data_IF_853495139498
#
_entry.id   IF_853495139498
#
_cell.length_a   1.000
_cell.length_b   1.000
_cell.length_c   1.000
_cell.angle_alpha   90.00
_cell.angle_beta   90.00
_cell.angle_gamma   90.00
#
_symmetry.space_group_name_H-M   'P 1'
#
loop_
_entity.id
_entity.type
_entity.pdbx_description
1 polymer ?
#
# COMPACT_ATOMS: atom_id res chain seq x y z
N UNK A 1 31.62 11.92 27.02
CA UNK A 1 31.57 10.41 27.82
C UNK A 1 29.90 10.55 27.17
N UNK A 2 28.80 10.86 27.78
CA UNK A 2 27.83 10.20 27.45
C UNK A 2 27.10 9.91 26.27
N UNK A 3 27.56 10.20 25.14
CA UNK A 3 26.95 10.10 23.80
C UNK A 3 27.87 8.70 23.10
N UNK A 4 28.80 8.85 23.41
CA UNK A 4 29.67 6.91 23.05
C UNK A 4 28.90 6.29 23.84
N UNK A 5 28.59 5.86 24.92
CA UNK A 5 28.23 5.12 25.21
C UNK A 5 26.47 4.43 24.76
N UNK A 6 25.99 5.17 24.81
CA UNK A 6 24.23 5.31 23.24
C UNK A 6 24.71 4.41 22.38
N UNK A 7 25.70 5.43 21.48
CA UNK A 7 26.43 4.80 19.88
C UNK A 7 26.46 3.48 20.25
N UNK A 8 27.47 2.74 20.84
CA UNK A 8 28.06 1.11 21.29
C UNK A 8 26.95 0.53 21.57
N UNK A 9 25.82 1.07 22.94
CA UNK A 9 24.87 -0.18 23.46
C UNK A 9 23.78 -0.12 21.50
N UNK A 10 23.77 0.64 21.24
CA UNK A 10 22.51 0.85 19.47
C UNK A 10 23.52 -0.40 18.94
N UNK A 11 24.88 -0.22 18.83
CA UNK A 11 25.32 -1.16 17.47
C UNK A 11 25.22 -2.82 17.99
N UNK A 12 25.10 -2.38 19.55
CA UNK A 12 25.44 -4.10 19.58
C UNK A 12 24.06 -4.82 19.62
N UNK A 13 22.78 -3.89 19.95
CA UNK A 13 21.36 -4.52 19.78
C UNK A 13 21.21 -4.49 17.51
N UNK A 14 21.83 -3.94 17.38
CA UNK A 14 21.68 -4.06 15.70
C UNK A 14 22.27 -5.24 15.18
N UNK A 15 23.41 -5.51 15.74
CA UNK A 15 24.11 -7.14 15.01
C UNK A 15 23.32 -8.75 15.47
N UNK A 16 22.48 -8.11 16.19
CA UNK A 16 21.36 -9.55 16.93
C UNK A 16 20.07 -9.44 16.08
N UNK A 17 19.55 -8.42 15.51
CA UNK A 17 18.18 -8.38 14.39
C UNK A 17 18.79 -8.10 13.20
N UNK A 18 18.49 -8.77 12.11
CA UNK A 18 18.38 -8.64 10.45
C UNK A 18 18.84 -7.07 9.95
N UNK A 19 20.10 -6.68 9.57
CA UNK A 19 20.32 -5.48 9.25
C UNK A 19 19.64 -4.42 8.54
N UNK A 20 18.48 -4.64 7.85
CA UNK A 20 17.78 -3.25 6.85
C UNK A 20 17.15 -2.20 8.33
N UNK A 21 16.46 -2.70 9.25
CA UNK A 21 15.56 -1.71 10.01
C UNK A 21 16.44 -1.29 10.89
N UNK A 22 17.61 -1.50 11.44
CA UNK A 22 18.76 -0.92 12.47
C UNK A 22 19.00 0.38 11.59
N UNK A 23 19.32 0.30 10.45
CA UNK A 23 20.34 1.08 9.55
C UNK A 23 19.35 2.15 9.38
N UNK A 24 18.10 1.62 8.74
CA UNK A 24 16.91 3.17 8.46
C UNK A 24 16.85 3.73 9.97
N UNK A 25 16.77 3.14 10.83
CA UNK A 25 16.30 3.59 12.57
C UNK A 25 17.94 4.36 13.02
N UNK A 26 18.82 4.30 12.60
CA UNK A 26 20.12 5.22 12.74
C UNK A 26 20.46 6.17 12.59
N UNK A 27 20.03 5.71 10.94
CA UNK A 27 19.95 7.17 9.93
C UNK A 27 19.22 8.35 10.28
N UNK A 28 17.90 7.96 10.44
CA UNK A 28 16.71 8.76 11.06
C UNK A 28 17.09 9.53 12.73
N UNK A 29 17.49 8.95 13.53
CA UNK A 29 18.51 9.42 14.85
C UNK A 29 19.52 10.07 14.29
N UNK A 30 20.18 10.27 13.39
CA UNK A 30 21.48 11.09 13.24
C UNK A 30 20.95 12.34 12.71
N UNK A 31 19.62 11.92 11.34
CA UNK A 31 19.14 13.24 11.05
C UNK A 31 17.98 14.16 12.45
N UNK A 32 17.60 13.60 13.09
CA UNK A 32 16.56 14.05 14.14
C UNK A 32 17.48 15.15 15.07
N UNK A 33 19.03 14.19 15.50
CA UNK A 33 20.44 14.48 15.95
C UNK A 33 20.87 16.35 15.49
N UNK A 34 20.93 15.95 13.76
CA UNK A 34 21.47 16.99 13.57
C UNK A 34 20.66 18.35 13.06
N UNK A 35 19.17 18.16 13.14
CA UNK A 35 17.80 18.97 13.17
C UNK A 35 17.95 19.72 14.69
N UNK A 36 18.03 18.76 15.18
CA UNK A 36 17.62 19.11 16.97
C UNK A 36 19.34 20.30 17.20
N UNK A 37 20.45 19.76 16.45
CA UNK A 37 21.70 20.78 16.93
C UNK A 37 21.07 22.05 15.83
N UNK A 38 20.84 21.92 14.74
CA UNK A 38 20.63 23.32 13.82
C UNK A 38 19.35 24.38 14.71
N UNK A 39 18.23 23.16 15.36
CA UNK A 39 17.25 24.25 16.17
C UNK A 39 17.76 24.77 17.09
N UNK A 40 18.76 23.97 18.21
CA UNK A 40 19.71 25.09 19.01
C UNK A 40 20.57 25.62 18.75
N UNK A 41 20.93 26.23 17.88
CA UNK A 41 21.59 27.14 16.84
C UNK A 41 21.15 28.26 16.52
N UNK A 42 20.05 27.77 15.51
CA UNK A 42 19.24 29.29 15.57
C UNK A 42 18.65 29.96 16.89
N UNK A 43 18.18 29.09 17.95
CA UNK A 43 17.72 29.82 19.31
C UNK A 43 18.92 30.66 19.80
N UNK A 44 19.88 30.00 19.82
CA UNK A 44 21.26 30.34 20.53
C UNK A 44 21.34 32.00 19.32
N UNK A 45 21.19 31.83 18.34
CA UNK A 45 21.38 33.05 17.50
C UNK A 45 20.10 33.66 17.67
N UNK A 46 19.07 33.09 17.69
CA UNK A 46 17.58 34.04 18.16
C UNK A 46 17.93 34.83 19.60
N UNK A 47 18.58 34.17 20.51
CA UNK A 47 19.00 34.68 21.96
C UNK A 47 19.45 36.08 22.07
N UNK A 48 21.02 35.42 21.03
CA UNK A 48 22.07 37.19 20.90
C UNK A 48 21.10 37.66 20.00
N UNK A 49 20.55 37.70 19.24
CA UNK A 49 19.99 38.44 18.23
C UNK A 49 18.85 39.85 19.26
N UNK A 50 18.02 38.97 20.36
CA UNK A 50 16.88 39.97 21.16
C UNK A 50 17.86 40.35 22.25
N UNK A 51 19.43 39.63 22.72
CA UNK A 51 20.31 40.83 23.61
C UNK A 51 21.14 41.90 23.06
N UNK A 52 21.20 41.80 21.92
CA UNK A 52 21.67 43.25 21.14
C UNK A 52 20.45 44.29 20.73
N UNK A 53 19.38 43.84 20.91
CA UNK A 53 17.81 44.88 20.23
C UNK A 53 17.76 45.83 21.80
N UNK A 54 18.90 46.75 21.82
CA UNK A 54 18.11 48.16 22.53
C UNK A 54 16.67 48.91 21.95
N UNK A 55 15.64 48.85 22.78
CA UNK A 55 14.55 49.73 22.25
C UNK A 55 13.77 49.72 21.27
N UNK A 56 14.51 50.02 19.81
CA UNK A 56 13.65 50.64 18.63
C UNK A 56 13.28 49.66 17.80
N UNK A 57 13.32 48.57 17.87
CA UNK A 57 13.19 47.64 16.67
C UNK A 57 12.03 46.60 17.34
N UNK A 58 11.11 47.32 17.42
CA UNK A 58 9.68 46.93 17.75
C UNK A 58 8.44 46.76 16.21
N UNK A 59 8.84 47.62 15.62
CA UNK A 59 8.44 47.54 13.75
C UNK A 59 9.22 46.56 12.76
N UNK A 60 10.73 46.55 13.75
CA UNK A 60 11.41 45.35 12.73
C UNK A 60 11.00 44.02 12.95
N UNK A 61 11.05 43.54 14.50
CA UNK A 61 10.39 42.33 14.82
C UNK A 61 8.92 42.23 14.14
N UNK A 62 8.15 42.93 13.66
CA UNK A 62 6.78 42.29 13.22
C UNK A 62 7.13 41.64 11.85
N UNK A 63 7.30 42.79 11.14
CA UNK A 63 8.33 41.63 9.62
C UNK A 63 9.01 40.93 9.65
N UNK A 64 10.21 40.85 10.15
CA UNK A 64 10.55 39.76 10.59
C UNK A 64 10.15 38.42 11.40
N UNK A 65 9.15 38.57 12.29
CA UNK A 65 8.21 37.94 12.83
C UNK A 65 7.64 37.04 11.63
N UNK A 66 7.14 37.81 10.04
CA UNK A 66 6.04 37.38 9.67
C UNK A 66 6.94 36.19 8.50
N UNK A 67 8.35 36.90 8.09
CA UNK A 67 9.18 36.32 7.64
C UNK A 67 9.49 34.81 7.99
N UNK A 68 10.02 35.03 9.16
CA UNK A 68 10.40 33.74 10.29
C UNK A 68 9.32 32.74 10.13
N UNK A 69 8.07 33.00 10.78
CA UNK A 69 6.81 32.50 10.58
C UNK A 69 7.07 31.58 9.28
N UNK A 70 7.14 32.00 8.45
CA UNK A 70 7.02 32.21 6.60
C UNK A 70 8.22 30.59 6.55
N UNK A 71 9.36 31.10 6.58
CA UNK A 71 10.63 29.84 6.67
C UNK A 71 10.31 29.01 7.82
N UNK A 72 9.84 28.70 8.90
CA UNK A 72 9.72 27.76 9.58
C UNK A 72 8.26 26.99 9.06
N UNK A 73 7.11 27.60 8.73
CA UNK A 73 6.21 27.01 8.57
C UNK A 73 6.71 26.39 6.97
N UNK A 74 7.80 26.82 6.38
CA UNK A 74 8.01 26.01 5.07
C UNK A 74 8.82 24.82 5.58
N UNK A 75 10.07 25.24 6.36
CA UNK A 75 10.86 23.68 6.83
C UNK A 75 10.28 22.53 7.40
N UNK A 76 9.03 22.75 8.81
CA UNK A 76 8.07 22.44 9.43
C UNK A 76 7.32 21.59 7.49
N UNK A 77 6.74 22.19 6.81
CA UNK A 77 6.17 21.59 5.94
C UNK A 77 6.88 20.69 4.96
N UNK A 78 7.94 20.92 4.53
CA UNK A 78 9.23 20.31 3.99
C UNK A 78 9.43 18.89 4.89
N UNK A 79 9.74 18.98 6.47
CA UNK A 79 9.96 17.39 7.12
C UNK A 79 8.75 16.99 7.15
N UNK A 80 7.63 17.32 7.00
CA UNK A 80 6.45 16.75 7.38
C UNK A 80 6.25 15.75 6.10
N UNK A 81 6.21 16.00 4.84
CA UNK A 81 6.35 15.78 3.67
C UNK A 81 7.84 14.89 3.44
N UNK A 82 8.74 14.67 3.87
CA UNK A 82 9.39 13.73 3.98
C UNK A 82 9.47 12.66 4.80
N UNK A 83 8.87 13.06 6.15
CA UNK A 83 8.33 11.75 6.90
C UNK A 83 7.23 11.13 6.25
N UNK A 84 6.39 11.78 6.06
CA UNK A 84 5.00 11.37 4.78
C UNK A 84 6.11 9.50 4.07
N UNK A 85 6.62 10.50 2.86
CA UNK A 85 7.56 9.85 2.16
C UNK A 85 8.16 8.63 2.64
N UNK A 86 8.97 8.92 3.80
CA UNK A 86 9.55 7.85 4.30
C UNK A 86 9.00 6.73 4.87
N UNK A 87 7.78 6.96 5.47
CA UNK A 87 6.46 6.06 6.05
C UNK A 87 6.08 5.97 4.85
N UNK A 88 5.34 5.96 3.78
CA UNK A 88 5.10 5.95 2.23
C UNK A 88 5.79 4.47 1.95
N UNK A 89 7.24 5.03 1.77
CA UNK A 89 8.04 3.80 1.65
C UNK A 89 7.99 2.33 2.43
N UNK A 90 7.91 2.54 3.37
CA UNK A 90 7.98 1.51 4.19
C UNK A 90 6.84 0.76 4.27
N UNK A 91 6.02 1.49 3.86
CA UNK A 91 4.52 0.92 3.87
C UNK A 91 4.63 0.22 2.38
N UNK A 92 5.09 0.65 1.09
CA UNK A 92 4.94 -0.10 -0.13
C UNK A 92 5.97 -1.08 0.45
N UNK A 93 6.95 -1.58 1.11
CA UNK A 93 7.82 -2.66 0.80
C UNK A 93 7.23 -3.52 1.24
N UNK A 94 5.92 -3.50 2.00
CA UNK A 94 5.22 -4.89 2.26
C UNK A 94 4.41 -5.22 0.77
N UNK A 95 4.69 -4.37 -0.01
CA UNK A 95 4.15 -4.84 -1.50
C UNK A 95 5.39 -5.08 -2.58
N UNK A 96 6.51 -5.65 -2.02
CA UNK A 96 7.09 -5.92 -3.24
C UNK A 96 7.10 -6.92 -3.69
N UNK A 97 6.46 -7.69 -3.09
CA UNK A 97 6.49 -9.31 -4.10
C UNK A 97 5.76 -8.83 -4.90
N UNK A 98 4.81 -7.51 -5.54
CA UNK A 98 4.03 -7.50 -6.48
C UNK A 98 4.94 -7.28 -7.56
N UNK A 99 4.74 -8.19 -8.91
CA UNK A 99 5.53 -7.94 -9.89
C UNK A 99 5.36 -6.80 -10.61
N UNK A 100 6.53 -5.52 -11.42
CA UNK A 100 6.62 -4.39 -11.30
C UNK A 100 5.81 -4.57 -13.08
N UNK A 101 5.90 -5.49 -13.65
CA UNK A 101 5.12 -5.62 -14.86
C UNK A 101 4.27 -6.89 -14.58
N UNK A 102 3.11 -6.51 -15.45
CA UNK A 102 1.88 -7.65 -15.41
C UNK A 102 0.90 -7.12 -16.06
N UNK A 103 0.62 -8.22 -16.93
CA UNK A 103 -1.00 -8.07 -17.58
C UNK A 103 -2.55 -8.25 -16.69
N UNK A 104 -2.45 -8.74 -15.96
CA UNK A 104 -3.11 -8.80 -14.83
C UNK A 104 -2.44 -8.56 -13.42
N UNK A 105 -2.90 -8.13 -12.48
CA UNK A 105 -2.87 -7.59 -10.96
C UNK A 105 -2.26 -8.75 -9.84
N UNK A 106 -0.86 -9.48 -10.03
CA UNK A 106 -0.41 -10.53 -9.30
C UNK A 106 0.33 -10.06 -8.02
N UNK A 107 0.14 -10.46 -7.27
CA UNK A 107 0.79 -10.63 -6.27
C UNK A 107 1.19 -11.37 -5.27
N UNK A 108 3.12 -11.87 -5.15
CA UNK A 108 3.48 -12.95 -4.89
C UNK A 108 4.03 -13.68 -6.86
N UNK A 109 4.72 -14.55 -6.56
CA UNK A 109 5.39 -14.93 -7.98
C UNK A 109 4.24 -15.12 -9.00
N UNK A 110 4.64 -15.05 -10.55
CA UNK A 110 3.84 -15.30 -11.54
C UNK A 110 4.21 -16.45 -12.16
N UNK A 111 4.87 -17.50 -11.57
CA UNK A 111 5.09 -18.53 -11.47
C UNK A 111 4.68 -19.83 -10.70
N UNK A 112 4.05 -19.08 -9.48
CA UNK A 112 3.13 -19.77 -8.40
C UNK A 112 2.23 -20.91 -9.28
N UNK A 113 2.20 -22.37 -8.34
CA UNK A 113 1.32 -23.70 -8.62
C UNK A 113 0.75 -22.96 -8.58
N UNK A 114 -0.19 -22.37 -7.52
CA UNK A 114 -1.39 -22.21 -7.41
C UNK A 114 -1.93 -20.42 -7.42
N UNK A 115 -2.95 -20.07 -8.20
CA UNK A 115 -3.29 -19.01 -8.39
C UNK A 115 -4.91 -18.51 -7.87
N UNK A 116 -5.09 -17.64 -6.46
CA UNK A 116 -5.90 -17.29 -6.80
C UNK A 116 -6.64 -15.97 -6.75
N UNK A 117 -7.50 -16.32 -7.64
CA UNK A 117 -8.21 -15.05 -8.52
C UNK A 117 -9.09 -14.30 -7.74
N UNK A 118 -9.28 -13.37 -6.50
CA UNK A 118 -9.96 -12.69 -5.82
C UNK A 118 -10.98 -11.41 -6.24
N UNK A 119 -12.01 -12.25 -6.57
CA UNK A 119 -13.25 -10.88 -6.78
C UNK A 119 -13.94 -10.00 -5.73
N UNK A 120 -13.21 -9.03 -6.32
CA UNK A 120 -13.68 -8.49 -4.98
C UNK A 120 -14.18 -7.00 -4.71
N UNK A 121 -14.44 -6.72 -3.97
CA UNK A 121 -15.52 -4.79 -3.81
C UNK A 121 -15.03 -4.26 -2.75
N UNK A 122 -14.38 -3.27 -3.47
CA UNK A 122 -13.48 -2.75 -2.50
C UNK A 122 -14.40 -1.46 -1.39
N UNK A 123 -16.11 -1.21 -1.86
CA UNK A 123 -16.86 -0.73 -0.97
C UNK A 123 -17.34 -2.25 -0.05
N UNK A 124 -17.20 -3.43 -0.16
CA UNK A 124 -18.02 -4.33 0.69
C UNK A 124 -16.83 -4.94 1.65
N UNK A 125 -17.04 -4.78 3.37
CA UNK A 125 -16.48 -5.09 4.51
C UNK A 125 -15.88 -6.25 4.80
N UNK A 126 -16.66 -7.03 4.14
CA UNK A 126 -16.07 -8.56 4.18
C UNK A 126 -14.99 -8.67 3.02
N UNK A 127 -14.82 -7.99 2.14
CA UNK A 127 -13.82 -7.67 1.35
C UNK A 127 -12.13 -7.24 2.46
N UNK A 128 -12.83 -6.10 2.69
CA UNK A 128 -12.19 -5.45 3.56
C UNK A 128 -11.60 -6.71 4.62
N UNK A 129 -12.20 -7.24 5.62
CA UNK A 129 -11.53 -8.17 6.36
C UNK A 129 -11.04 -9.90 5.91
N UNK A 130 -11.18 -9.96 4.63
CA UNK A 130 -10.73 -10.88 4.23
C UNK A 130 -9.21 -10.93 3.48
N UNK A 131 -9.25 -9.14 2.89
CA UNK A 131 -8.31 -9.10 2.78
C UNK A 131 -6.65 -9.26 2.92
N UNK A 132 -6.23 -9.21 4.18
CA UNK A 132 -5.25 -9.24 4.99
C UNK A 132 -4.94 -10.78 5.25
N UNK A 133 -6.12 -11.73 5.22
CA UNK A 133 -6.18 -13.36 5.76
C UNK A 133 -5.43 -13.98 3.96
N UNK A 134 -5.76 -13.15 2.89
CA UNK A 134 -5.58 -13.66 1.66
C UNK A 134 -3.91 -13.30 1.53
N UNK A 135 -3.55 -12.05 1.78
CA UNK A 135 -2.08 -11.68 1.43
C UNK A 135 -1.16 -12.18 2.60
N UNK A 136 -1.94 -12.48 4.16
CA UNK A 136 -0.49 -13.45 4.58
C UNK A 136 -0.79 -14.77 3.99
N UNK A 137 -1.79 -15.25 3.74
CA UNK A 137 -1.83 -16.59 3.20
C UNK A 137 -0.97 -17.10 1.96
N UNK A 138 -0.52 -15.82 0.73
CA UNK A 138 -0.10 -15.77 0.01
C UNK A 138 1.65 -15.56 0.15
N UNK A 139 1.87 -14.53 1.32
CA UNK A 139 3.03 -14.58 1.93
C UNK A 139 3.76 -15.57 2.37
N UNK A 140 3.09 -16.56 3.23
CA UNK A 140 3.76 -17.22 3.83
C UNK A 140 3.66 -19.10 3.17
N UNK A 141 3.33 -18.86 1.73
CA UNK A 141 3.51 -20.08 0.91
C UNK A 141 4.97 -20.02 0.45
N UNK A 142 5.47 -19.64 0.71
CA UNK A 142 7.08 -19.66 -0.09
C UNK A 142 7.30 -19.25 -1.20
N UNK A 143 6.16 -18.48 -1.92
CA UNK A 143 6.03 -18.33 -3.26
C UNK A 143 5.23 -19.44 -4.22
N UNK A 144 4.86 -20.25 -3.73
CA UNK A 144 3.88 -21.17 -4.35
C UNK A 144 2.27 -20.79 -4.18
N UNK A 145 2.09 -19.89 -3.98
CA UNK A 145 0.74 -19.30 -3.88
C UNK A 145 0.82 -17.63 -4.48
N UNK A 146 0.16 -17.33 -5.55
CA UNK A 146 -0.37 -16.00 -5.79
C UNK A 146 -1.04 -15.40 -5.43
N UNK A 147 -1.72 -14.47 -5.59
CA UNK A 147 -3.11 -13.41 -5.71
C UNK A 147 -3.01 -12.61 -7.05
N UNK A 148 -4.18 -12.70 -7.64
CA UNK A 148 -4.95 -12.01 -8.58
C UNK A 148 -6.08 -11.54 -8.32
N UNK A 149 -6.04 -9.82 -8.34
CA UNK A 149 -7.36 -9.20 -7.94
C UNK A 149 -7.81 -9.16 -9.30
N UNK A 150 -9.08 -8.86 -9.16
CA UNK A 150 -10.61 -8.81 -9.89
C UNK A 150 -11.47 -7.82 -9.37
N UNK A 151 -11.65 -6.73 -10.22
CA UNK A 151 -12.78 -5.88 -9.46
C UNK A 151 -14.42 -6.73 -9.94
N UNK A 152 -14.94 -6.18 -9.01
CA UNK A 152 -16.40 -7.10 -9.03
C UNK A 152 -16.94 -5.87 -8.07
N UNK A 153 -17.50 -5.20 -8.10
CA UNK A 153 -18.73 -3.95 -7.98
C UNK A 153 -19.63 -4.34 -7.65
N UNK A 154 -20.10 -4.74 -6.66
CA UNK A 154 -21.79 -5.19 -6.42
C UNK A 154 -22.84 -3.73 -6.25
N UNK A 155 -23.78 -3.86 -7.29
CA UNK A 155 -24.71 -3.16 -7.20
C UNK A 155 -25.40 -2.77 -6.08
N UNK A 156 -25.63 -3.27 -5.19
CA UNK A 156 -25.92 -2.72 -3.46
C UNK A 156 -24.75 -1.83 -3.31
N UNK A 157 -23.39 -1.60 -3.59
CA UNK A 157 -22.47 -0.76 -2.78
C UNK A 157 -22.47 0.51 -3.83
N UNK A 158 -23.28 1.06 -4.81
CA UNK A 158 -23.54 2.39 -5.51
C UNK A 158 -22.13 2.75 -6.65
N UNK A 159 -22.62 3.81 -6.95
CA UNK A 159 -21.34 4.50 -7.58
C UNK A 159 -19.71 4.13 -6.78
N UNK A 160 -20.42 4.19 -5.66
CA UNK A 160 -18.62 4.22 -5.52
C UNK A 160 -17.79 2.52 -5.59
N UNK A 161 -18.48 1.79 -5.11
CA UNK A 161 -17.30 0.93 -5.75
C UNK A 161 -16.84 0.65 -7.15
N UNK A 162 -17.77 1.20 -7.84
CA UNK A 162 -17.27 1.21 -9.52
C UNK A 162 -16.11 2.77 -9.39
N UNK A 163 -16.48 3.85 -8.86
CA UNK A 163 -15.43 4.91 -8.75
C UNK A 163 -14.23 4.03 -8.18
N UNK A 164 -14.35 3.44 -7.19
CA UNK A 164 -13.11 2.92 -6.30
C UNK A 164 -12.41 1.63 -7.09
N UNK A 165 -12.98 0.95 -7.98
CA UNK A 165 -12.22 -0.02 -8.53
C UNK A 165 -11.67 0.46 -10.08
N UNK A 166 -12.62 1.47 -10.64
CA UNK A 166 -11.77 2.54 -11.54
C UNK A 166 -10.15 3.83 -11.47
N UNK A 167 -10.62 4.19 -9.86
CA UNK A 167 -9.20 4.40 -9.26
C UNK A 167 -8.82 3.47 -8.69
N UNK A 168 -8.50 2.03 -8.63
CA UNK A 168 -7.13 1.43 -8.12
C UNK A 168 -6.31 1.18 -9.72
N UNK A 169 -7.51 1.07 -10.77
CA UNK A 169 -6.65 0.64 -12.05
C UNK A 169 -5.82 1.60 -12.76
N UNK A 170 -6.70 2.77 -12.16
CA UNK A 170 -5.53 4.44 -12.54
C UNK A 170 -4.46 4.24 -11.41
N UNK A 171 -4.79 3.63 -10.66
CA UNK A 171 -3.16 3.80 -9.64
C UNK A 171 -2.03 2.86 -10.44
N UNK A 172 -2.25 1.58 -10.92
CA UNK A 172 -1.98 0.64 -11.75
C UNK A 172 -1.11 0.68 -13.04
N UNK A 173 -2.13 1.89 -13.84
CA UNK A 173 -1.57 3.01 -14.67
C UNK A 173 -0.62 3.46 -14.78
N UNK A 174 -0.34 4.19 -13.89
CA UNK A 174 0.47 5.52 -13.30
C UNK A 174 1.37 4.91 -12.33
N UNK A 175 1.14 4.05 -11.47
CA UNK A 175 2.23 3.83 -10.47
C UNK A 175 2.83 2.70 -10.86
N UNK A 176 2.27 1.25 -11.26
CA UNK A 176 2.92 0.27 -11.35
C UNK A 176 1.95 -0.67 -10.43
N UNK A 177 2.07 -1.81 -10.83
CA UNK A 177 1.50 -2.64 -9.74
C UNK A 177 1.68 -2.67 -8.49
N UNK A 178 2.91 -2.30 -7.99
CA UNK A 178 2.77 -2.41 -6.76
C UNK A 178 2.48 -1.55 -5.87
N UNK A 179 2.26 -0.39 -6.13
CA UNK A 179 1.31 0.81 -6.23
C UNK A 179 -0.43 0.53 -6.29
N UNK A 180 -0.90 -0.22 -6.78
CA UNK A 180 -2.09 -1.18 -7.23
C UNK A 180 -2.27 -1.68 -5.67
N UNK A 181 -1.32 -2.50 -5.49
CA UNK A 181 -1.96 -3.22 -4.64
C UNK A 181 -1.74 -2.51 -3.41
N UNK A 182 -0.59 -1.61 -2.72
CA UNK A 182 -0.89 -0.20 -1.94
C UNK A 182 -2.39 0.09 -1.99
N UNK A 183 -2.73 0.71 -2.53
CA UNK A 183 -3.91 1.43 -3.00
C UNK A 183 -5.19 0.47 -2.65
N UNK A 184 -5.32 -0.89 -3.14
CA UNK A 184 -6.26 -1.89 -2.30
C UNK A 184 -6.30 -1.88 -0.81
N UNK A 185 -4.84 -1.92 -0.24
CA UNK A 185 -4.73 -2.54 1.08
C UNK A 185 -5.46 -0.84 2.09
N UNK A 186 -5.34 0.26 1.60
CA UNK A 186 -5.46 1.92 1.89
C UNK A 186 -7.00 1.78 1.54
N UNK A 187 -7.49 1.31 0.91
CA UNK A 187 -9.10 1.43 0.34
C UNK A 187 -9.86 0.62 1.12
N UNK A 188 -9.45 -0.18 1.48
CA UNK A 188 -10.02 -1.31 2.22
C UNK A 188 -9.52 -0.91 4.07
N UNK A 189 -8.71 -0.25 3.88
CA UNK A 189 -8.86 0.54 5.65
C UNK A 189 -9.14 1.54 5.57
N UNK A 190 -9.88 2.11 4.69
CA UNK A 190 -11.73 2.96 4.76
C UNK A 190 -10.75 4.54 4.70
N UNK A 191 -9.25 4.85 3.97
CA UNK A 191 -8.91 5.88 3.45
C UNK A 191 -8.95 6.51 2.41
N UNK A 192 -9.31 7.93 1.98
CA UNK A 192 -9.60 8.27 0.50
C UNK A 192 -8.88 8.32 -0.50
N UNK A 193 -9.34 7.87 -1.79
CA UNK A 193 -9.19 8.06 -2.90
C UNK A 193 -7.47 9.02 -2.66
N UNK A 194 -8.09 10.51 -2.61
CA UNK A 194 -7.02 11.79 -2.31
C UNK A 194 -5.95 11.31 -1.57
N UNK A 195 -6.28 10.63 -0.29
CA UNK A 195 -5.13 10.72 0.47
C UNK A 195 -4.43 9.44 -0.02
N UNK A 196 -4.41 8.34 -0.92
CA UNK A 196 -3.74 7.12 -1.03
C UNK A 196 -3.24 7.47 -2.01
N UNK A 197 -3.53 8.58 -3.42
CA UNK A 197 -2.75 9.39 -4.31
C UNK A 197 -1.81 10.12 -4.07
N UNK A 198 -1.74 10.61 -2.69
CA UNK A 198 -1.06 11.80 -2.29
C UNK A 198 0.15 11.03 -1.32
N UNK A 199 0.07 9.84 -0.70
CA UNK A 199 0.65 8.57 -0.16
C UNK A 199 1.72 8.43 -1.31
N UNK A 200 1.14 8.58 -2.49
CA UNK A 200 2.17 7.71 -3.56
C UNK A 200 2.76 8.23 -4.22
N UNK A 201 2.06 10.11 -4.05
CA UNK A 201 3.03 10.90 -4.28
C UNK A 201 2.66 11.34 -6.01
N UNK A 202 1.19 10.77 -6.48
CA UNK A 202 0.79 10.21 -7.64
C UNK A 202 -0.21 11.77 -8.07
N UNK A 203 -0.10 12.32 -9.00
CA UNK A 203 -0.76 13.44 -9.25
C UNK A 203 -2.39 12.99 -9.52
N UNK A 204 -3.59 13.01 -8.55
CA UNK A 204 -5.17 13.46 -8.98
C UNK A 204 -5.47 13.76 -9.81
N UNK A 205 -5.04 15.08 -10.68
CA UNK A 205 -5.56 15.39 -12.00
C UNK A 205 -5.69 14.16 -13.04
N UNK A 206 -4.32 13.56 -13.02
CA UNK A 206 -3.66 12.38 -13.86
C UNK A 206 -4.53 11.07 -13.57
N UNK A 207 -5.17 11.33 -12.38
CA UNK A 207 -5.65 9.91 -11.63
C UNK A 207 -7.14 10.31 -12.20
N UNK A 208 -8.21 11.70 -12.41
CA UNK A 208 -9.59 11.99 -12.72
C UNK A 208 -9.64 11.90 -14.06
N UNK A 209 -8.59 12.30 -14.61
CA UNK A 209 -8.34 12.08 -16.50
C UNK A 209 -7.95 10.40 -16.62
N UNK A 210 -7.78 9.52 -16.20
CA UNK A 210 -7.46 7.84 -16.16
C UNK A 210 -8.79 7.69 -16.16
N UNK A 211 -9.41 8.06 -15.25
CA UNK A 211 -11.05 7.71 -14.83
C UNK A 211 -11.92 7.86 -15.73
N UNK A 212 -11.50 8.69 -16.50
CA UNK A 212 -12.44 9.08 -17.67
C UNK A 212 -12.35 8.25 -18.99
N UNK A 213 -11.11 7.54 -19.07
CA UNK A 213 -10.24 7.01 -20.06
C UNK A 213 -11.72 5.16 -20.14
N UNK A 214 -11.94 5.19 -21.44
CA UNK A 214 -12.63 3.75 -21.74
C UNK A 214 -11.95 2.61 -21.88
N UNK A 215 -10.00 2.86 -21.73
CA UNK A 215 -9.68 1.35 -21.22
C UNK A 215 -9.74 0.99 -19.84
N UNK A 216 -9.57 2.39 -19.10
CA UNK A 216 -9.68 1.87 -17.60
C UNK A 216 -11.57 0.88 -17.76
N UNK A 217 -11.98 1.29 -17.62
CA UNK A 217 -13.29 1.06 -17.93
C UNK A 217 -13.20 -0.58 -18.19
N UNK A 218 -12.59 -0.77 -19.35
CA UNK A 218 -12.82 -1.89 -19.74
C UNK A 218 -11.90 -2.94 -19.15
N UNK A 219 -11.51 -3.14 -18.33
CA UNK A 219 -10.62 -3.35 -17.25
C UNK A 219 -11.26 -4.22 -16.35
N UNK A 220 -12.13 -3.05 -15.75
CA UNK A 220 -13.21 -3.91 -14.35
C UNK A 220 -14.53 -4.23 -15.34
N UNK A 221 -14.90 -3.86 -16.62
CA UNK A 221 -16.04 -4.51 -17.09
C UNK A 221 -15.50 -6.00 -17.25
N UNK A 222 -14.39 -6.18 -17.96
CA UNK A 222 -13.95 -7.27 -18.13
C UNK A 222 -14.06 -8.68 -16.89
N UNK A 223 -13.32 -7.96 -15.57
CA UNK A 223 -13.14 -8.61 -14.47
C UNK A 223 -14.86 -9.06 -14.08
N UNK A 224 -15.60 -8.03 -14.03
CA UNK A 224 -16.81 -8.40 -13.59
C UNK A 224 -17.18 -9.34 -14.93
N UNK A 225 -17.45 -9.13 -16.45
CA UNK A 225 -17.74 -10.42 -16.83
C UNK A 225 -17.19 -11.68 -17.10
N UNK A 226 -16.04 -11.83 -16.79
CA UNK A 226 -15.48 -13.00 -15.82
C UNK A 226 -16.27 -13.90 -14.83
N UNK A 227 -16.18 -12.81 -13.71
CA UNK A 227 -17.02 -13.43 -12.62
C UNK A 227 -18.52 -13.73 -12.91
N UNK A 228 -19.18 -13.36 -13.51
CA UNK A 228 -20.55 -13.17 -14.02
C UNK A 228 -20.59 -15.04 -14.96
N UNK A 229 -19.82 -14.89 -15.63
CA UNK A 229 -19.34 -16.29 -16.00
C UNK A 229 -18.85 -17.33 -15.60
N UNK A 230 -18.82 -17.16 -14.10
CA UNK A 230 -18.38 -18.13 -12.89
C UNK A 230 -19.60 -18.58 -12.43
N UNK A 231 -20.42 -17.59 -12.88
CA UNK A 231 -21.78 -17.36 -12.03
C UNK A 231 -21.15 -16.84 -10.27
N UNK A 232 -20.44 -16.13 -10.23
CA UNK A 232 -19.72 -15.09 -9.09
C UNK A 232 -21.53 -14.56 -8.50
N UNK A 233 -21.72 -14.77 -7.23
CA UNK A 233 -23.11 -13.57 -6.79
C UNK A 233 -22.74 -12.83 -5.85
N UNK A 234 -21.68 -12.74 -4.65
CA UNK A 234 -21.39 -12.31 -3.63
C UNK A 234 -19.54 -12.12 -3.41
N UNK A 235 -19.45 -11.39 -3.08
CA UNK A 235 -17.66 -10.65 -2.86
C UNK A 235 -17.58 -10.85 -1.07
N UNK A 236 -16.63 -11.70 -0.88
CA UNK A 236 -15.40 -11.84 -2.07
C UNK A 236 -15.69 -13.29 -1.91
N UNK A 237 -15.23 -13.30 -3.41
CA UNK A 237 -15.10 -14.91 -4.20
C UNK A 237 -14.15 -15.21 -4.74
N UNK A 238 -13.31 -16.34 -4.41
CA UNK A 238 -12.14 -16.40 -4.88
C UNK A 238 -11.84 -18.19 -5.77
N UNK A 239 -11.42 -18.13 -6.77
CA UNK A 239 -11.27 -18.88 -7.67
C UNK A 239 -9.81 -19.41 -7.45
N UNK A 240 -10.15 -20.56 -7.34
CA UNK A 240 -8.31 -21.00 -6.61
C UNK A 240 -8.02 -22.09 -8.27
N UNK A 241 -7.14 -21.70 -8.85
CA UNK A 241 -6.39 -22.39 -9.93
C UNK A 241 -5.12 -23.06 -9.44
N UNK A 242 -5.19 -24.32 -10.13
CA UNK A 242 -3.73 -25.11 -10.00
C UNK A 242 -3.45 -25.29 -11.54
N UNK A 243 -2.20 -24.40 -11.39
CA UNK A 243 -1.79 -24.59 -12.73
C UNK A 243 -1.37 -25.36 -13.39
N UNK A 244 -0.97 -26.99 -12.48
CA UNK A 244 0.10 -27.78 -13.00
C UNK A 244 -1.21 -28.57 -13.41
N UNK A 245 -2.27 -28.77 -12.99
CA UNK A 245 -3.08 -30.20 -13.48
C UNK A 245 -4.45 -29.25 -13.96
N UNK A 246 -4.64 -27.77 -14.21
CA UNK A 246 -5.38 -27.23 -14.73
C UNK A 246 -6.93 -27.29 -14.37
N UNK A 247 -7.08 -27.22 -12.96
CA UNK A 247 -8.08 -27.38 -12.32
C UNK A 247 -8.45 -26.41 -11.47
N UNK A 248 -10.08 -25.65 -11.24
CA UNK A 248 -10.09 -24.87 -10.62
C UNK A 248 -11.50 -24.90 -9.59
N UNK A 249 -11.04 -24.25 -8.41
CA UNK A 249 -12.73 -24.90 -7.54
C UNK A 249 -12.81 -23.07 -7.22
N UNK A 250 -13.94 -22.72 -7.52
CA UNK A 250 -14.70 -21.27 -6.92
C UNK A 250 -15.39 -21.54 -5.42
N UNK A 251 -14.91 -20.69 -4.86
CA UNK A 251 -15.43 -20.41 -3.00
C UNK A 251 -16.15 -19.05 -3.09
N UNK A 252 -17.10 -19.06 -2.78
CA UNK A 252 -18.17 -17.71 -2.20
C UNK A 252 -18.21 -18.00 -0.64
N UNK A 253 -18.44 -16.86 0.14
CA UNK A 253 -18.66 -16.45 1.48
C UNK A 253 -17.59 -17.54 2.22
N UNK A 254 -16.23 -16.95 1.81
CA UNK A 254 -15.12 -17.43 2.50
C UNK A 254 -14.78 -16.41 3.90
N UNK A 255 -14.53 -17.17 4.59
CA UNK A 255 -14.32 -16.41 6.11
C UNK A 255 -12.85 -17.00 6.71
N UNK A 256 -12.12 -17.44 6.12
CA UNK A 256 -10.94 -17.85 6.90
C UNK A 256 -9.95 -18.14 5.60
N UNK A 257 -9.01 -18.26 6.61
CA UNK A 257 -7.90 -18.84 5.50
C UNK A 257 -7.59 -20.23 5.61
N UNK A 258 -8.47 -21.07 6.47
CA UNK A 258 -8.89 -22.69 6.42
C UNK A 258 -9.77 -23.02 5.40
N UNK A 259 -10.83 -22.32 4.79
CA UNK A 259 -11.36 -22.45 3.71
C UNK A 259 -10.20 -22.18 2.48
N UNK A 260 -9.40 -21.46 2.51
CA UNK A 260 -8.41 -21.79 1.13
C UNK A 260 -7.65 -22.62 1.11
N UNK A 261 -7.15 -23.20 2.73
CA UNK A 261 -6.42 -24.46 2.45
C UNK A 261 -7.03 -25.55 2.33
N UNK A 262 -8.53 -25.75 2.67
CA UNK A 262 -8.95 -27.12 2.69
C UNK A 262 -9.05 -26.80 0.77
N UNK A 263 -9.67 -26.19 0.19
CA UNK A 263 -9.64 -26.09 -1.42
C UNK A 263 -8.15 -26.13 -2.18
N UNK A 264 -7.12 -25.36 -1.76
CA UNK A 264 -6.19 -26.09 -2.34
C UNK A 264 -5.76 -27.70 -1.81
N UNK A 265 -6.06 -27.71 -0.63
CA UNK A 265 -5.39 -29.62 -0.90
C UNK A 265 -6.47 -30.46 -1.60
N UNK A 266 -7.82 -30.31 -1.31
CA UNK A 266 -8.68 -30.80 -2.40
C UNK A 266 -8.30 -30.76 -3.65
N UNK A 267 -7.33 -29.39 -4.51
CA UNK A 267 -7.12 -29.68 -6.00
C UNK A 267 -5.37 -30.15 -5.84
N UNK A 268 -4.82 -30.34 -5.01
CA UNK A 268 -3.97 -31.26 -5.11
C UNK A 268 -3.78 -32.44 -5.12
N UNK A 269 -4.78 -33.21 -4.30
CA UNK A 269 -5.11 -34.06 -3.96
C UNK A 269 -5.80 -34.87 -5.15
N UNK A 270 -6.48 -33.79 -5.96
CA UNK A 270 -7.01 -34.89 -7.24
C UNK A 270 -8.57 -35.04 -7.03
N UNK A 271 -8.64 -34.80 -5.35
CA UNK A 271 -10.62 -35.10 -4.80
C UNK A 271 -11.76 -34.35 -5.89
N UNK A 272 -11.45 -33.45 -6.72
CA UNK A 272 -11.67 -32.43 -7.62
C UNK A 272 -11.66 -32.50 -8.98
N UNK A 273 -10.74 -33.48 -9.54
CA UNK A 273 -10.74 -34.03 -11.05
C UNK A 273 -12.53 -33.76 -11.35
N UNK A 274 -13.29 -32.50 -11.91
CA UNK A 274 -14.17 -33.19 -12.96
C UNK A 274 -13.85 -34.10 -13.58
N UNK A 275 -14.42 -35.15 -13.98
CA UNK A 275 -14.06 -35.63 -15.02
C UNK A 275 -14.43 -34.87 -16.19
N UNK A 276 -13.31 -34.94 -17.04
CA UNK A 276 -12.72 -34.35 -18.41
C UNK A 276 -14.22 -33.63 -18.52
N UNK A 277 -14.73 -32.82 -18.75
CA UNK A 277 -15.64 -31.80 -19.91
C UNK A 277 -15.36 -32.01 -21.45
N UNK A 278 -15.15 -32.28 -21.80
CA UNK A 278 -14.75 -32.96 -23.53
C UNK A 278 -15.55 -31.72 -23.91
N UNK A 279 -14.84 -30.82 -24.75
CA UNK A 279 -15.03 -29.57 -25.65
C UNK A 279 -16.18 -28.98 -25.94
#
# INVERSE_FOLDING_TARGET
MKSSIIHLTFSLLCAAAAGGACFLAAHNMEQTVSLNRELDDYRKLVQKLKERSDSDCSSLIDADSFLFRRAVGRIISEYVEEQKMLETAGRLEQWRDAPAQSSEHYYGSADAEIVLYVFSDLSCPHCASMFPVLKDYADRSGGSVALVFRHFPLRMHGSRAVEQALFAECIARIGGNREFWFAIGELFSAESERAVAGSLNLDFTRISDCIRDRETAANVVRDVAEGEKLNISSTPAVVVLDRIHNVRITLENISSAGDITAAVSRIKTGLDHPTAVAE
#
